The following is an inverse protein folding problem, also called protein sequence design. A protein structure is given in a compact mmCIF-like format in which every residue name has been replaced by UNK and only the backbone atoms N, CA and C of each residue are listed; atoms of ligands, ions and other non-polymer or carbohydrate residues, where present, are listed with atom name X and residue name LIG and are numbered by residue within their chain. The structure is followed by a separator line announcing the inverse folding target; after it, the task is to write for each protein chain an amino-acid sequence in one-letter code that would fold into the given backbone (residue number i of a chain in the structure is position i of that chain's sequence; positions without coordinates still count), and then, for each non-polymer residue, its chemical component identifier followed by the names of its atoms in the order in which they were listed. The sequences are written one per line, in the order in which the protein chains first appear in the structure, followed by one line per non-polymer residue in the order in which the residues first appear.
data_IF_077803848209
#
_entry.id   IF_077803848209
#
_cell.length_a   1.000
_cell.length_b   1.000
_cell.length_c   1.000
_cell.angle_alpha   90.00
_cell.angle_beta   90.00
_cell.angle_gamma   90.00
#
_symmetry.space_group_name_H-M   'P 1'
#
loop_
_entity.id
_entity.type
_entity.pdbx_description
1 polymer ?
#
# COMPACT_ATOMS: atom_id res chain seq x y z
N UNK A 1 11.12 -5.06 -3.13
CA UNK A 1 9.42 -4.01 -2.77
C UNK A 1 8.74 -2.82 -3.53
N UNK A 2 7.67 -2.51 -4.03
CA UNK A 2 7.44 -1.16 -4.67
C UNK A 2 7.89 0.30 -4.01
N UNK A 3 8.30 0.22 -3.26
CA UNK A 3 9.17 1.62 -2.21
C UNK A 3 10.54 1.22 -2.19
N UNK A 4 11.26 -0.30 -2.37
CA UNK A 4 12.57 0.17 -3.02
C UNK A 4 13.10 1.10 -4.28
N UNK A 5 13.25 2.19 -3.97
CA UNK A 5 13.58 3.16 -5.05
C UNK A 5 14.54 3.64 -5.10
N UNK A 6 15.73 2.91 -3.98
CA UNK A 6 17.26 3.51 -3.97
C UNK A 6 17.97 3.82 -5.31
N UNK A 7 18.84 4.34 -5.64
CA UNK A 7 19.46 5.60 -4.79
C UNK A 7 18.12 6.63 -4.80
N UNK A 8 17.08 6.51 -5.33
CA UNK A 8 15.92 7.35 -5.13
C UNK A 8 15.11 7.79 -4.18
N UNK A 9 14.69 9.23 -3.72
CA UNK A 9 14.10 9.39 -2.37
C UNK A 9 13.00 10.17 -2.36
N UNK A 10 11.43 9.29 -1.56
CA UNK A 10 10.48 10.04 -1.54
C UNK A 10 10.67 11.25 -0.56
N UNK A 11 10.24 12.42 0.11
CA UNK A 11 10.39 13.16 0.73
C UNK A 11 8.55 13.52 1.05
N UNK A 12 7.96 13.35 2.46
CA UNK A 12 7.12 13.32 2.55
C UNK A 12 6.56 14.77 3.57
N UNK A 13 7.68 15.83 3.48
CA UNK A 13 7.31 16.74 4.33
C UNK A 13 6.45 17.65 3.94
N UNK A 14 5.47 18.25 5.13
CA UNK A 14 4.57 19.20 4.67
C UNK A 14 4.88 20.18 4.01
N UNK A 15 4.08 20.82 2.94
CA UNK A 15 4.93 22.55 1.97
C UNK A 15 3.29 22.89 1.96
N UNK A 16 2.77 24.20 3.14
CA UNK A 16 1.71 23.85 2.83
C UNK A 16 1.36 25.23 1.87
N UNK A 17 2.30 26.35 1.94
CA UNK A 17 2.35 27.30 0.97
C UNK A 17 3.52 26.97 -0.41
N UNK A 18 3.61 25.72 -0.80
CA UNK A 18 4.21 25.43 -2.18
C UNK A 18 3.54 25.60 -3.24
N UNK A 19 4.05 26.22 -4.50
CA UNK A 19 3.15 26.75 -5.44
C UNK A 19 4.13 25.73 -6.35
N UNK A 20 3.15 25.21 -7.38
CA UNK A 20 3.54 24.39 -8.61
C UNK A 20 4.73 24.90 -9.34
N UNK A 21 5.64 24.71 -9.92
CA UNK A 21 6.21 25.02 -10.71
C UNK A 21 5.99 24.42 -12.03
N UNK A 22 6.05 24.74 -13.55
CA UNK A 22 5.93 24.12 -14.58
C UNK A 22 6.53 22.73 -14.71
N UNK A 23 7.81 22.19 -14.49
CA UNK A 23 8.12 20.85 -14.23
C UNK A 23 7.28 20.22 -12.79
N UNK A 24 7.05 20.72 -12.21
CA UNK A 24 5.98 19.83 -10.83
C UNK A 24 4.80 18.59 -11.61
N UNK A 25 4.86 17.40 -11.14
CA UNK A 25 4.16 16.37 -11.39
C UNK A 25 2.71 16.79 -10.98
N UNK A 26 1.25 16.47 -12.00
CA UNK A 26 -0.14 16.55 -11.66
C UNK A 26 -0.08 15.14 -11.19
N UNK A 27 -0.88 14.77 -10.49
CA UNK A 27 -1.77 13.71 -10.15
C UNK A 27 -3.11 13.74 -10.11
N UNK A 28 -4.39 13.41 -11.51
CA UNK A 28 -5.50 13.51 -11.13
C UNK A 28 -5.74 12.18 -11.42
N UNK A 29 -7.46 11.76 -10.41
CA UNK A 29 -7.51 10.77 -10.44
C UNK A 29 -9.49 10.75 -10.64
N UNK A 30 -10.08 9.86 -11.41
CA UNK A 30 -11.17 9.95 -11.75
C UNK A 30 -11.79 8.37 -11.12
N UNK A 31 -12.88 8.17 -10.32
CA UNK A 31 -12.30 7.13 -9.69
C UNK A 31 -10.92 6.65 -9.16
N UNK A 32 -10.56 5.12 -9.28
CA UNK A 32 -9.61 4.51 -9.04
C UNK A 32 -8.46 4.88 -10.39
N UNK A 33 -8.79 5.95 -11.21
CA UNK A 33 -8.04 5.74 -12.21
C UNK A 33 -6.97 6.81 -12.43
N UNK A 34 -5.56 7.25 -12.70
CA UNK A 34 -5.13 8.00 -12.21
C UNK A 34 -4.50 8.29 -13.97
N UNK A 35 -4.72 10.22 -14.19
CA UNK A 35 -4.37 10.33 -15.32
C UNK A 35 -2.97 10.27 -15.86
N UNK A 36 -2.65 9.26 -16.78
CA UNK A 36 -0.86 9.13 -16.83
C UNK A 36 -0.84 8.65 -18.62
N UNK A 37 0.22 8.55 -18.69
CA UNK A 37 0.27 7.70 -20.49
C UNK A 37 1.82 7.09 -20.08
N UNK A 38 1.54 5.73 -20.53
CA UNK A 38 2.28 5.13 -20.80
C UNK A 38 3.11 4.56 -21.96
N UNK A 39 4.40 4.61 -22.63
CA UNK A 39 4.82 4.59 -23.49
C UNK A 39 6.22 3.75 -23.60
N UNK A 40 6.76 3.53 -24.69
CA UNK A 40 8.25 2.92 -24.46
C UNK A 40 9.13 3.32 -23.99
N UNK A 41 9.26 4.68 -23.34
CA UNK A 41 10.25 5.23 -22.11
C UNK A 41 9.25 5.09 -20.96
N UNK A 42 8.00 3.94 -20.80
CA UNK A 42 7.13 3.67 -19.70
C UNK A 42 6.42 4.57 -19.42
N UNK A 43 5.75 4.46 -17.68
CA UNK A 43 4.89 5.27 -16.73
C UNK A 43 5.34 6.90 -17.00
N UNK A 44 4.70 8.18 -17.24
CA UNK A 44 4.77 9.10 -17.13
C UNK A 44 3.22 9.92 -16.71
N UNK A 45 3.48 10.86 -15.48
CA UNK A 45 2.54 11.67 -15.24
C UNK A 45 2.66 13.12 -15.89
N UNK A 46 1.50 13.94 -15.96
CA UNK A 46 1.26 14.88 -16.77
C UNK A 46 2.34 15.89 -15.89
N UNK A 47 2.47 16.87 -16.11
CA UNK A 47 3.19 18.28 -15.41
C UNK A 47 2.14 19.62 -14.91
N UNK A 48 2.45 20.29 -14.65
CA UNK A 48 1.97 21.60 -14.29
C UNK A 48 1.74 22.40 -15.41
N UNK A 49 2.71 22.15 -16.77
CA UNK A 49 2.82 23.30 -17.74
C UNK A 49 1.48 22.49 -18.47
N UNK A 50 0.88 21.58 -18.86
CA UNK A 50 0.07 20.82 -19.10
C UNK A 50 -1.89 21.71 -18.91
N UNK A 51 -1.45 22.25 -17.70
CA UNK A 51 -2.82 22.50 -17.09
C UNK A 51 -2.69 24.11 -17.05
N UNK A 52 -3.84 24.96 -17.69
CA UNK A 52 -3.70 26.19 -18.33
C UNK A 52 -4.24 27.15 -17.16
N UNK A 53 -4.78 26.28 -16.00
CA UNK A 53 -5.87 27.02 -14.85
C UNK A 53 -4.97 27.47 -13.37
N UNK A 54 -5.08 27.94 -12.91
CA UNK A 54 -4.62 28.63 -11.32
C UNK A 54 -4.08 27.88 -10.43
N UNK A 55 -3.38 28.38 -9.67
CA UNK A 55 -2.15 27.19 -8.71
C UNK A 55 -3.27 26.89 -7.85
N UNK A 56 -4.59 27.55 -7.33
CA UNK A 56 -5.52 27.09 -6.00
C UNK A 56 -6.03 25.85 -6.08
N UNK A 57 -5.90 25.25 -7.52
CA UNK A 57 -6.77 24.14 -7.49
C UNK A 57 -5.65 23.03 -7.31
N UNK A 58 -4.46 23.36 -6.92
CA UNK A 58 -3.36 22.24 -6.96
C UNK A 58 -3.28 22.28 -5.29
N UNK A 59 -2.98 20.97 -4.99
CA UNK A 59 -2.61 20.46 -3.32
C UNK A 59 -1.08 19.88 -3.68
N UNK A 60 -0.31 19.98 -2.62
CA UNK A 60 1.01 19.51 -2.58
C UNK A 60 0.62 18.03 -1.63
N UNK A 61 1.39 17.33 -2.92
CA UNK A 61 1.51 15.96 -1.73
C UNK A 61 3.09 15.51 -1.06
N UNK A 62 4.10 16.24 -2.15
CA UNK A 62 5.41 15.52 -1.73
C UNK A 62 6.22 15.71 -2.83
N UNK A 63 7.62 15.37 -2.63
CA UNK A 63 9.13 15.59 -3.50
C UNK A 63 9.12 13.82 -3.62
N UNK A 64 9.40 13.97 -4.78
CA UNK A 64 10.58 12.31 -5.16
C UNK A 64 11.69 12.88 -6.21
N UNK A 65 12.90 12.71 -5.56
CA UNK A 65 13.99 12.87 -6.06
C UNK A 65 13.93 14.22 -7.28
N UNK A 66 13.90 15.46 -6.36
CA UNK A 66 13.53 17.15 -6.62
C UNK A 66 12.52 17.13 -7.41
N UNK A 67 11.81 16.55 -7.76
CA UNK A 67 10.12 16.60 -8.56
C UNK A 67 9.45 16.94 -7.42
N UNK A 68 8.34 17.64 -7.55
CA UNK A 68 7.20 18.24 -6.78
C UNK A 68 5.72 17.62 -7.14
N UNK A 69 5.15 16.93 -6.49
CA UNK A 69 3.83 16.22 -6.80
C UNK A 69 3.14 17.49 -5.92
N UNK A 70 1.75 17.08 -7.13
CA UNK A 70 0.74 17.95 -6.35
C UNK A 70 -0.81 17.31 -6.88
N UNK A 71 -1.83 17.01 -6.39
CA UNK A 71 -2.75 16.51 -6.55
C UNK A 71 -3.75 17.36 -6.99
N UNK A 72 -4.38 17.78 -8.59
CA UNK A 72 -5.17 18.31 -8.67
C UNK A 72 -6.79 17.66 -8.46
N UNK A 73 -7.11 18.53 -7.73
CA UNK A 73 -8.92 18.60 -7.25
C UNK A 73 -9.43 18.86 -8.45
N UNK A 74 -10.09 18.04 -9.35
CA UNK A 74 -10.79 18.89 -10.36
C UNK A 74 -11.89 17.46 -9.95
N UNK A 75 -13.64 17.89 -10.52
CA UNK A 75 -14.78 16.92 -10.21
C UNK A 75 -15.06 16.70 -11.87
N UNK A 76 -14.61 17.24 -12.80
CA UNK A 76 -14.36 16.84 -14.01
C UNK A 76 -13.30 16.71 -14.34
N UNK A 77 -12.58 15.29 -14.49
CA UNK A 77 -11.15 14.90 -14.96
C UNK A 77 -11.00 15.39 -16.57
N UNK A 78 -10.52 16.14 -17.06
CA UNK A 78 -9.59 16.69 -18.53
C UNK A 78 -8.43 16.17 -18.09
N UNK A 79 -7.72 15.73 -19.20
CA UNK A 79 -6.40 14.84 -19.53
C UNK A 79 -6.33 16.01 -20.67
N UNK A 80 -4.94 16.32 -20.91
CA UNK A 80 -4.09 16.66 -22.21
C UNK A 80 -4.54 15.78 -23.21
N UNK A 81 -4.34 15.99 -24.42
CA UNK A 81 -4.41 14.63 -25.85
C UNK A 81 -3.52 14.14 -25.62
N UNK A 82 -3.75 12.86 -26.02
CA UNK A 82 -2.73 11.65 -25.83
C UNK A 82 -2.52 10.87 -23.88
N UNK A 83 -3.14 11.05 -23.25
CA UNK A 83 -3.16 10.93 -21.68
C UNK A 83 -4.37 10.43 -21.51
N UNK A 84 -4.32 9.67 -20.75
CA UNK A 84 -5.98 8.51 -20.31
C UNK A 84 -5.75 8.04 -19.07
N UNK A 85 -6.86 7.67 -18.03
CA UNK A 85 -7.03 7.23 -17.14
C UNK A 85 -6.79 5.55 -16.96
N UNK A 86 -6.03 5.32 -16.03
CA UNK A 86 -5.79 3.70 -16.10
C UNK A 86 -5.77 3.37 -14.31
N UNK A 87 -6.17 2.03 -14.42
CA UNK A 87 -6.50 1.73 -12.91
C UNK A 87 -5.56 1.63 -12.00
N UNK A 88 -5.63 1.96 -10.68
CA UNK A 88 -4.25 2.15 -9.80
C UNK A 88 -3.69 0.41 -10.00
N UNK A 89 -3.88 -0.72 -9.96
CA UNK A 89 -3.47 -1.87 -10.07
C UNK A 89 -2.44 -1.79 -10.82
N UNK A 90 -2.44 -1.63 -12.16
CA UNK A 90 -1.22 -1.34 -12.98
C UNK A 90 -0.12 -0.30 -12.56
N UNK A 91 0.32 0.24 -11.97
CA UNK A 91 1.24 0.11 -11.40
C UNK A 91 1.97 -0.57 -9.69
N UNK A 92 1.01 -1.69 -9.72
CA UNK A 92 2.55 -3.17 -9.09
C UNK A 92 3.17 -3.54 -10.01
N UNK A 93 3.06 -3.00 -11.53
CA UNK A 93 4.12 -4.02 -12.58
C UNK A 93 4.84 -2.82 -13.33
N UNK A 94 4.46 -1.54 -13.47
CA UNK A 94 4.71 -0.76 -14.53
C UNK A 94 5.77 0.02 -14.07
N UNK A 95 6.67 0.58 -15.09
CA UNK A 95 8.14 1.43 -14.53
C UNK A 95 8.11 2.87 -15.53
N UNK A 96 8.78 3.38 -14.99
CA UNK A 96 10.14 2.90 -13.92
C UNK A 96 9.11 3.36 -12.55
N UNK A 97 9.74 2.37 -11.31
CA UNK A 97 9.39 1.78 -10.45
C UNK A 97 9.23 3.39 -9.53
N UNK A 98 9.87 4.17 -9.47
CA UNK A 98 9.95 4.94 -8.72
C UNK A 98 8.32 6.41 -9.08
N UNK A 99 8.18 6.01 -10.47
CA UNK A 99 6.97 6.61 -10.54
C UNK A 99 5.70 6.30 -10.11
N UNK A 100 5.78 4.62 -10.43
CA UNK A 100 4.50 4.05 -9.77
C UNK A 100 4.29 4.30 -8.47
N UNK A 101 5.28 4.30 -7.68
CA UNK A 101 5.51 4.32 -6.40
C UNK A 101 4.93 5.65 -5.75
N UNK A 102 5.46 6.51 -6.40
CA UNK A 102 4.92 7.93 -6.12
C UNK A 102 2.85 8.02 -6.53
N UNK A 103 2.74 6.78 -7.67
CA UNK A 103 1.23 7.21 -7.73
C UNK A 103 0.69 6.58 -6.61
N UNK A 104 1.02 5.39 -6.37
CA UNK A 104 0.34 5.00 -5.41
C UNK A 104 0.50 5.88 -3.74
N UNK A 105 1.40 6.41 -3.59
CA UNK A 105 1.63 7.46 -2.49
C UNK A 105 0.67 8.21 -2.95
N UNK A 106 0.57 8.95 -3.79
CA UNK A 106 -0.61 9.68 -4.23
C UNK A 106 -2.26 9.65 -4.27
N UNK A 107 -2.48 8.16 -4.37
CA UNK A 107 -3.35 7.39 -4.53
C UNK A 107 -3.77 7.42 -2.85
N UNK A 108 -3.31 7.17 -1.91
CA UNK A 108 -3.58 7.09 -0.24
C UNK A 108 -3.84 8.36 0.00
N UNK A 109 -3.06 9.54 -0.63
CA UNK A 109 -3.07 11.30 -0.23
C UNK A 109 -4.68 11.57 -0.73
N UNK A 110 -4.87 11.00 -2.01
CA UNK A 110 -6.19 11.72 -2.54
C UNK A 110 -7.21 11.29 -2.36
N UNK A 111 -7.76 9.65 -1.65
CA UNK A 111 -8.33 8.66 -1.13
C UNK A 111 -8.98 9.71 0.53
N UNK A 112 -7.59 9.99 1.04
CA UNK A 112 -7.86 10.89 2.24
C UNK A 112 -8.57 12.03 2.33
N UNK A 113 -7.90 12.85 1.07
CA UNK A 113 -8.18 13.95 0.82
C UNK A 113 -9.87 14.25 0.11
N UNK A 114 -9.90 13.02 -0.24
CA UNK A 114 -11.49 13.11 -0.86
C UNK A 114 -12.73 12.80 0.03
N UNK A 115 -12.05 11.96 1.47
CA UNK A 115 -12.90 11.22 2.57
C UNK A 115 -12.90 12.23 3.58
N UNK A 116 -12.00 13.01 4.00
CA UNK A 116 -12.02 14.47 4.88
C UNK A 116 -12.65 15.99 4.47
N UNK A 117 -13.34 15.93 3.53
CA UNK A 117 -13.87 17.30 2.85
C UNK A 117 -14.56 17.69 4.17
N UNK A 118 -15.38 17.26 5.11
CA UNK A 118 -16.49 17.76 6.24
C UNK A 118 -15.68 17.32 7.10
N UNK A 119 -16.36 17.55 8.39
CA UNK A 119 -15.77 17.44 9.65
C UNK A 119 -17.20 16.43 10.11
N UNK A 120 -16.68 14.87 10.46
CA UNK A 120 -17.40 14.13 11.01
C UNK A 120 -17.77 14.36 12.04
N UNK A 121 -18.01 15.09 13.34
CA UNK A 121 -18.27 15.61 14.08
C UNK A 121 -19.32 16.83 14.34
N UNK A 122 -19.15 17.52 13.14
CA UNK A 122 -20.20 19.12 12.92
C UNK A 122 -20.29 19.19 11.57
N UNK A 123 -19.86 18.49 10.40
CA UNK A 123 -20.48 18.48 9.46
C UNK A 123 -19.91 19.97 8.74
N UNK A 124 -19.22 20.77 9.70
CA UNK A 124 -18.48 21.76 8.86
C UNK A 124 -17.42 21.89 7.92
N UNK A 125 -17.29 22.55 6.87
CA UNK A 125 -16.20 22.21 5.79
C UNK A 125 -14.95 21.93 6.55
N UNK A 126 -13.96 21.29 6.16
CA UNK A 126 -12.12 21.24 6.78
C UNK A 126 -11.63 22.06 5.98
N UNK A 127 -10.85 22.60 7.10
CA UNK A 127 -9.44 23.50 5.98
C UNK A 127 -8.09 22.79 6.65
N UNK A 128 -7.38 22.84 5.20
CA UNK A 128 -5.55 22.80 5.74
C UNK A 128 -5.20 23.44 6.93
N UNK A 129 -4.40 22.71 7.75
CA UNK A 129 -3.33 23.34 8.46
C UNK A 129 -2.62 23.68 7.83
N UNK A 130 -1.29 25.08 9.05
CA UNK A 130 -0.35 25.41 8.20
C UNK A 130 0.85 24.59 8.57
N UNK A 131 0.67 23.91 9.77
CA UNK A 131 2.07 23.47 10.52
C UNK A 131 2.20 21.73 9.96
N UNK A 132 0.77 20.88 9.96
CA UNK A 132 1.28 19.68 9.73
C UNK A 132 0.01 19.31 8.29
N UNK A 133 0.51 18.40 8.11
CA UNK A 133 -0.18 17.69 7.08
C UNK A 133 -0.97 16.80 7.66
N UNK A 134 -2.44 17.95 8.16
CA UNK A 134 -4.10 17.38 8.83
C UNK A 134 -5.11 18.40 8.21
N UNK A 135 -6.41 18.20 7.79
CA UNK A 135 -7.33 18.84 8.26
C UNK A 135 -7.89 18.90 9.70
N UNK A 136 -8.27 20.20 9.68
CA UNK A 136 -8.72 20.87 10.67
C UNK A 136 -9.85 21.45 10.41
N UNK A 137 -11.05 21.48 11.48
CA UNK A 137 -12.52 22.26 11.51
C UNK A 137 -12.52 23.44 11.82
N UNK A 138 -12.56 24.41 11.39
CA UNK A 138 -12.60 25.84 11.91
C UNK A 138 -13.79 26.48 13.09
N UNK A 139 -14.68 25.23 13.00
CA UNK A 139 -15.91 25.53 13.87
C UNK A 139 -15.88 24.03 15.22
N UNK A 140 -14.86 23.63 15.19
CA UNK A 140 -15.27 22.24 16.46
C UNK A 140 -13.81 21.66 17.15
N UNK A 141 -12.69 22.77 16.25
CA UNK A 141 -11.28 22.50 17.12
C UNK A 141 -11.14 20.62 16.39
N UNK A 142 -11.91 19.92 15.96
CA UNK A 142 -11.44 18.60 15.20
C UNK A 142 -10.43 18.82 14.43
N UNK A 143 -9.15 17.67 14.49
CA UNK A 143 -7.93 17.34 13.56
C UNK A 143 -8.41 15.98 13.13
N UNK A 144 -7.91 16.17 11.70
CA UNK A 144 -7.61 14.83 10.85
C UNK A 144 -6.16 14.28 9.84
N UNK A 145 -5.54 13.52 10.58
CA UNK A 145 -4.46 13.24 10.04
C UNK A 145 -4.67 12.14 8.96
N UNK A 146 -3.35 12.37 8.17
CA UNK A 146 -3.65 10.89 6.65
C UNK A 146 -4.11 10.17 7.71
N UNK A 147 -4.66 8.97 7.55
CA UNK A 147 -5.13 7.59 8.03
C UNK A 147 -4.43 6.67 7.09
N UNK A 148 -3.55 6.06 8.30
CA UNK A 148 -2.70 4.84 8.02
C UNK A 148 -3.07 4.12 8.71
N UNK A 149 -3.34 2.71 8.13
CA UNK A 149 -4.13 1.77 8.96
C UNK A 149 -2.85 0.58 9.09
N UNK A 150 -2.91 -0.08 10.36
CA UNK A 150 -1.56 -0.90 10.52
C UNK A 150 -2.38 -2.43 10.26
N UNK A 151 -1.60 -3.14 9.54
CA UNK A 151 -1.84 -4.73 9.41
C UNK A 151 -1.00 -5.27 9.45
N UNK A 152 -1.07 -7.02 9.57
CA UNK A 152 0.01 -7.83 9.84
C UNK A 152 -0.07 -8.85 8.26
N UNK A 153 1.60 -8.99 8.04
CA UNK A 153 1.59 -9.90 6.66
C UNK A 153 2.41 -11.61 7.97
N UNK A 154 1.39 -12.48 7.48
CA UNK A 154 2.05 -13.87 8.48
C UNK A 154 2.35 -14.70 7.33
N UNK A 155 3.65 -14.98 7.63
CA UNK A 155 4.48 -16.14 7.28
C UNK A 155 4.66 -17.24 8.49
N UNK A 156 3.82 -18.28 8.23
CA UNK A 156 3.44 -19.50 9.30
C UNK A 156 4.56 -20.56 8.68
N UNK A 157 5.76 -20.95 9.32
CA UNK A 157 6.70 -21.94 8.94
C UNK A 157 6.04 -23.62 9.66
N UNK A 158 6.60 -24.43 8.99
CA UNK A 158 6.26 -25.64 9.75
C UNK A 158 7.44 -26.87 9.18
N UNK A 159 8.71 -26.76 9.67
CA UNK A 159 9.60 -26.63 8.80
C UNK A 159 10.03 -26.66 7.66
N UNK A 160 10.16 -27.34 6.48
CA UNK A 160 10.34 -26.78 4.97
C UNK A 160 8.96 -26.51 4.27
N UNK A 161 8.16 -26.64 5.20
CA UNK A 161 6.65 -26.17 3.90
C UNK A 161 6.21 -24.58 4.80
N UNK A 162 6.05 -23.63 4.10
CA UNK A 162 4.69 -22.99 4.54
C UNK A 162 3.78 -22.75 3.91
N UNK A 163 2.57 -21.80 4.96
CA UNK A 163 1.54 -22.23 5.09
C UNK A 163 1.06 -20.93 3.90
N UNK A 164 0.55 -21.48 2.57
CA UNK A 164 -0.16 -20.58 1.32
C UNK A 164 -1.88 -20.27 1.44
N UNK A 165 -2.26 -19.46 1.38
CA UNK A 165 -3.75 -19.45 1.21
C UNK A 165 -4.35 -18.61 0.05
N UNK A 166 -5.51 -18.63 -0.03
CA UNK A 166 -6.06 -18.26 -1.28
C UNK A 166 -7.74 -17.62 -0.77
N UNK A 167 -7.91 -16.27 -0.90
CA UNK A 167 -8.87 -15.39 -1.06
C UNK A 167 -9.86 -16.30 -1.86
N UNK A 168 -11.04 -16.23 -1.07
CA UNK A 168 -12.78 -16.42 -1.82
C UNK A 168 -13.11 -15.62 -2.75
N UNK A 169 -12.27 -14.15 -2.74
CA UNK A 169 -13.35 -12.93 -3.92
C UNK A 169 -12.30 -13.19 -4.77
N UNK A 170 -11.68 -14.25 -4.88
CA UNK A 170 -10.43 -14.11 -6.56
C UNK A 170 -10.37 -15.60 -6.68
N UNK A 171 -11.15 -16.63 -7.16
CA UNK A 171 -11.78 -17.72 -7.62
C UNK A 171 -11.06 -17.68 -8.94
N UNK A 172 -10.07 -18.85 -9.12
CA UNK A 172 -9.24 -18.86 -10.07
C UNK A 172 -7.51 -18.76 -9.75
N UNK A 173 -7.23 -17.88 -8.92
CA UNK A 173 -6.06 -17.37 -8.00
C UNK A 173 -5.12 -18.84 -7.77
N UNK A 174 -4.05 -18.31 -8.00
CA UNK A 174 -3.65 -19.73 -7.36
C UNK A 174 -3.39 -19.57 -5.50
N UNK A 175 -2.29 -19.95 -4.87
CA UNK A 175 -2.61 -20.10 -3.79
C UNK A 175 -0.98 -19.34 -3.66
N UNK A 176 -1.40 -18.22 -3.11
CA UNK A 176 -0.20 -16.84 -3.34
C UNK A 176 -0.22 -15.71 -2.29
N UNK A 177 -1.34 -16.09 -1.56
CA UNK A 177 -1.19 -14.88 -0.14
C UNK A 177 -0.59 -15.47 1.09
N UNK A 178 -0.32 -14.95 1.39
CA UNK A 178 -0.11 -15.12 3.69
C UNK A 178 -1.33 -14.75 3.89
N UNK A 179 -1.23 -15.06 5.53
CA UNK A 179 -2.31 -14.75 6.64
C UNK A 179 -2.14 -13.02 6.70
N UNK A 180 -3.63 -12.56 6.70
CA UNK A 180 -3.21 -11.27 6.45
C UNK A 180 -4.43 -10.31 7.04
N UNK A 181 -4.10 -9.51 8.03
CA UNK A 181 -5.58 -8.44 8.96
C UNK A 181 -5.48 -7.55 9.21
N UNK A 182 -6.18 -6.37 9.93
CA UNK A 182 -5.92 -5.32 10.68
C UNK A 182 -5.60 -5.32 11.71
N UNK A 183 -5.06 -4.70 12.38
CA UNK A 183 -4.56 -4.56 13.71
C UNK A 183 -5.61 -3.57 14.35
N UNK A 184 -6.82 -4.16 15.46
CA UNK A 184 -7.96 -3.53 16.04
C UNK A 184 -6.96 -2.76 17.03
N UNK A 185 -8.35 -2.48 17.70
CA UNK A 185 -7.61 -0.92 18.58
C UNK A 185 -7.79 -2.00 20.21
N UNK A 186 -6.39 -1.29 20.77
CA UNK A 186 -6.15 -1.86 22.28
C UNK A 186 -5.17 -3.40 21.50
N UNK A 187 -5.08 -3.64 20.30
CA UNK A 187 -3.89 -4.60 20.17
C UNK A 187 -2.83 -4.31 19.85
N UNK A 188 -1.41 -4.84 20.09
CA UNK A 188 -0.17 -4.89 19.53
C UNK A 188 -0.39 -5.56 17.96
N UNK A 189 0.86 -5.58 17.25
CA UNK A 189 0.94 -6.03 16.31
C UNK A 189 1.07 -7.52 16.22
N UNK A 190 2.15 -8.27 17.69
CA UNK A 190 2.25 -9.45 18.00
C UNK A 190 0.68 -10.43 18.42
N UNK A 191 -0.09 -9.41 18.45
CA UNK A 191 -1.56 -10.16 19.40
C UNK A 191 -2.62 -9.77 18.18
N UNK A 192 -2.22 -9.26 17.07
CA UNK A 192 -3.61 -9.41 15.76
C UNK A 192 -2.33 -10.11 15.17
N UNK A 193 -1.05 -11.13 15.11
CA UNK A 193 -0.85 -11.84 14.51
C UNK A 193 -1.22 -13.20 15.15
N UNK A 194 -1.49 -13.20 16.06
CA UNK A 194 -1.84 -14.69 16.71
C UNK A 194 -3.40 -14.80 16.84
N UNK A 195 -4.52 -13.73 16.55
CA UNK A 195 -6.03 -13.20 16.27
C UNK A 195 -5.96 -13.94 14.67
N UNK A 196 -5.32 -13.00 14.28
CA UNK A 196 -5.70 -13.50 12.43
C UNK A 196 -5.67 -14.79 12.50
N UNK A 197 -4.19 -15.36 12.81
CA UNK A 197 -3.98 -16.89 12.55
C UNK A 197 -5.01 -18.00 12.80
N UNK A 198 -5.31 -17.61 13.77
CA UNK A 198 -6.40 -18.78 14.86
C UNK A 198 -7.79 -18.13 14.08
N UNK A 199 -8.04 -17.13 14.11
CA UNK A 199 -9.41 -16.86 13.16
C UNK A 199 -9.18 -17.25 11.77
N UNK A 200 -8.14 -16.63 10.90
CA UNK A 200 -8.44 -17.33 9.36
C UNK A 200 -8.07 -18.96 9.10
N UNK A 201 -7.71 -19.76 10.03
CA UNK A 201 -6.62 -21.39 9.93
C UNK A 201 -6.99 -22.06 11.17
N UNK A 202 -7.04 -21.41 11.84
CA UNK A 202 -7.23 -22.54 13.37
C UNK A 202 -5.89 -22.93 13.77
N UNK A 203 -4.72 -22.40 13.35
CA UNK A 203 -3.65 -22.62 14.04
C UNK A 203 -3.46 -21.57 15.59
N UNK A 204 -2.52 -22.41 16.06
CA UNK A 204 -1.50 -22.01 16.95
C UNK A 204 0.08 -21.84 16.33
N UNK A 205 0.77 -20.79 17.07
CA UNK A 205 1.87 -20.53 16.56
C UNK A 205 2.98 -19.53 17.85
N UNK A 206 4.20 -20.05 17.56
CA UNK A 206 5.07 -20.12 18.36
C UNK A 206 6.15 -19.10 17.57
N UNK A 207 7.40 -18.88 18.24
CA UNK A 207 8.82 -18.04 18.23
C UNK A 207 8.13 -16.94 16.90
N UNK A 208 7.52 -15.70 17.02
CA UNK A 208 7.33 -15.10 16.28
C UNK A 208 8.17 -14.14 16.16
N UNK A 209 8.37 -12.87 14.96
CA UNK A 209 9.76 -12.60 15.12
C UNK A 209 9.37 -11.26 13.35
N UNK A 210 9.63 -10.07 14.40
CA UNK A 210 9.46 -9.13 13.26
C UNK A 210 10.38 -9.40 12.28
N UNK A 211 9.67 -9.08 10.85
CA UNK A 211 10.51 -9.17 9.21
C UNK A 211 11.07 -8.18 8.72
N UNK A 212 9.69 -6.66 8.39
CA UNK A 212 9.72 -6.09 7.71
C UNK A 212 8.47 -4.95 7.55
N UNK A 213 8.27 -3.71 7.23
CA UNK A 213 7.19 -2.84 6.81
C UNK A 213 7.24 -2.33 5.59
N UNK A 214 5.91 -2.06 5.11
CA UNK A 214 5.83 -2.03 4.04
C UNK A 214 4.85 -1.01 3.80
N UNK A 215 4.42 0.54 3.05
CA UNK A 215 3.78 0.99 2.84
C UNK A 215 2.83 0.54 1.63
N UNK A 216 1.37 0.70 1.83
CA UNK A 216 0.80 -0.52 1.05
C UNK A 216 -0.17 0.70 0.65
N UNK A 217 -0.15 1.72 -0.13
CA UNK A 217 -1.53 2.55 -0.62
C UNK A 217 -2.35 2.21 -1.91
N UNK A 218 -2.26 0.56 -1.99
CA UNK A 218 -3.50 0.43 -3.94
C UNK A 218 -4.40 0.31 -2.71
N UNK A 219 -5.22 -0.17 -1.57
CA UNK A 219 -6.13 -0.58 -1.28
C UNK A 219 -5.87 -0.06 0.44
N UNK A 220 -6.87 0.46 1.10
CA UNK A 220 -6.68 0.97 2.48
C UNK A 220 -5.77 1.42 2.68
N UNK A 221 -4.83 2.63 2.21
CA UNK A 221 -3.94 3.11 3.14
C UNK A 221 -3.55 2.02 3.96
N UNK A 222 -2.80 0.94 3.56
CA UNK A 222 -2.16 0.22 4.97
C UNK A 222 -0.57 0.50 5.61
N UNK A 223 -0.07 -0.07 6.16
CA UNK A 223 1.20 -0.12 6.70
C UNK A 223 1.41 -1.81 7.05
N UNK A 224 1.80 -2.44 6.35
CA UNK A 224 2.06 -3.50 6.31
C UNK A 224 3.24 -4.13 7.36
N UNK A 225 2.75 -4.97 8.20
CA UNK A 225 4.06 -5.32 9.12
C UNK A 225 4.28 -6.93 8.69
N UNK A 226 5.34 -7.42 8.25
CA UNK A 226 5.54 -8.28 8.28
C UNK A 226 6.37 -9.11 9.26
N UNK A 227 5.70 -10.32 9.45
CA UNK A 227 6.23 -11.36 10.75
C UNK A 227 6.84 -12.80 10.19
N UNK A 228 7.67 -13.49 10.38
CA UNK A 228 7.53 -14.94 10.77
C UNK A 228 7.32 -15.70 11.74
N UNK A 229 6.51 -16.84 12.10
CA UNK A 229 6.39 -17.39 12.98
C UNK A 229 6.06 -18.76 12.51
N UNK A 230 6.44 -19.56 13.55
CA UNK A 230 6.44 -21.21 13.76
C UNK A 230 5.25 -21.75 13.94
N UNK A 231 4.67 -22.91 13.58
CA UNK A 231 3.45 -23.94 13.90
C UNK A 231 3.99 -24.42 15.10
N UNK A 232 2.79 -24.01 16.62
CA UNK A 232 3.02 -24.65 17.72
C UNK A 232 1.85 -26.04 17.57
N UNK A 233 2.06 -27.01 17.21
CA UNK A 233 0.84 -28.42 17.56
C UNK A 233 0.66 -28.64 16.87
N UNK A 234 -0.56 -29.09 16.40
CA UNK A 234 -1.73 -29.87 15.24
C UNK A 234 -1.25 -28.88 13.95
N UNK A 235 -1.50 -29.24 12.85
CA UNK A 235 -1.28 -28.75 11.81
C UNK A 235 -2.18 -28.72 10.55
N UNK A 236 -3.39 -29.24 11.17
CA UNK A 236 -4.47 -29.11 11.05
C UNK A 236 -4.86 -28.11 10.78
N UNK A 237 -5.69 -27.75 8.65
CA UNK A 237 -5.92 -26.23 8.92
C UNK A 237 -7.30 -26.35 8.83
N UNK A 238 -7.78 -25.08 9.54
CA UNK A 238 -9.40 -24.94 9.67
C UNK A 238 -9.76 -23.60 8.89
N UNK A 239 -9.90 -23.78 8.11
CA UNK A 239 -10.18 -22.27 7.25
C UNK A 239 -11.77 -21.53 7.96
N UNK A 240 -11.83 -20.25 8.06
CA UNK A 240 -13.04 -19.52 8.50
C UNK A 240 -13.85 -19.73 7.57
N UNK A 241 -13.90 -20.53 5.84
CA UNK A 241 -14.82 -20.45 5.06
C UNK A 241 -15.73 -19.15 4.35
N UNK A 242 -15.05 -17.65 5.32
CA UNK A 242 -15.70 -16.18 5.14
C UNK A 242 -14.67 -15.88 3.98
N UNK A 243 -13.41 -15.57 4.25
CA UNK A 243 -12.42 -15.04 3.62
C UNK A 243 -11.39 -15.42 2.69
N UNK A 244 -11.01 -16.73 3.22
CA UNK A 244 -10.26 -17.84 2.50
C UNK A 244 -11.12 -18.77 1.78
N UNK A 245 -10.48 -19.01 0.67
CA UNK A 245 -11.88 -19.99 -0.21
C UNK A 245 -10.85 -21.50 0.05
N UNK A 246 -8.84 -21.49 0.30
CA UNK A 246 -8.30 -22.86 0.56
C UNK A 246 -7.01 -22.33 1.23
N UNK A 247 -6.52 -23.54 2.12
CA UNK A 247 -5.11 -23.51 2.68
C UNK A 247 -4.42 -24.44 3.00
N UNK A 248 -3.04 -24.38 2.58
CA UNK A 248 -2.34 -26.04 2.07
C UNK A 248 -0.65 -25.55 2.57
N UNK A 249 0.02 -26.57 3.53
CA UNK A 249 1.36 -26.28 3.09
C UNK A 249 1.75 -27.07 2.33
N UNK A 250 2.67 -25.76 1.61
CA UNK A 250 2.78 -25.61 0.69
C UNK A 250 4.87 -26.15 0.90
N UNK A 251 5.74 -27.04 0.30
CA UNK A 251 7.02 -27.15 0.61
C UNK A 251 7.52 -26.57 -0.14
N UNK A 252 9.08 -26.20 0.46
CA UNK A 252 10.18 -25.08 0.19
C UNK A 252 10.47 -25.48 -1.65
N UNK A 253 10.76 -27.16 -1.88
CA UNK A 253 10.98 -27.39 -3.35
C UNK A 253 10.50 -26.88 -4.36
N UNK A 254 8.90 -26.83 -3.39
CA UNK A 254 7.73 -26.41 -4.58
C UNK A 254 7.96 -24.67 -5.24
N UNK A 255 7.85 -24.48 -3.98
CA UNK A 255 8.07 -22.90 -3.95
C UNK A 255 8.96 -22.49 -4.79
N UNK A 256 10.59 -22.62 -4.51
CA UNK A 256 11.52 -22.88 -5.59
C UNK A 256 11.49 -23.23 -6.98
N UNK A 257 10.72 -24.50 -6.80
CA UNK A 257 10.70 -24.67 -8.99
C UNK A 257 9.74 -23.71 -9.50
N UNK A 258 8.47 -23.03 -8.80
CA UNK A 258 6.96 -22.61 -9.02
C UNK A 258 6.72 -21.33 -8.80
N UNK A 259 7.75 -20.77 -7.65
CA UNK A 259 7.14 -19.41 -7.39
C UNK A 259 7.83 -18.11 -7.71
N UNK A 260 7.90 -17.16 -8.13
CA UNK A 260 8.58 -16.17 -8.60
C UNK A 260 8.20 -14.89 -7.76
N UNK A 261 8.99 -14.28 -7.41
CA UNK A 261 9.15 -12.73 -6.39
C UNK A 261 8.58 -11.42 -7.42
N UNK A 262 7.52 -10.69 -7.53
CA UNK A 262 7.38 -10.15 -8.16
C UNK A 262 7.45 -8.91 -8.01
N UNK A 263 8.20 -8.20 -6.97
CA UNK A 263 8.84 -7.18 -6.63
C UNK A 263 8.51 -5.71 -6.19
N UNK A 264 7.05 -6.19 -5.42
CA UNK A 264 6.18 -5.26 -5.13
C UNK A 264 5.54 -5.56 -3.78
N UNK A 265 5.01 -6.46 -3.65
CA UNK A 265 4.22 -6.83 -2.57
C UNK A 265 4.98 -7.82 -1.13
N UNK A 266 5.34 -6.86 0.45
CA UNK A 266 5.78 -7.85 1.10
C UNK A 266 5.82 -9.30 1.35
N UNK A 267 4.00 -9.57 1.01
CA UNK A 267 3.67 -11.02 0.83
C UNK A 267 4.77 -11.87 -0.30
N UNK A 268 5.13 -11.49 -1.18
CA UNK A 268 5.66 -11.87 -2.09
C UNK A 268 7.31 -11.67 -1.79
N UNK A 269 8.15 -10.88 -1.56
CA UNK A 269 9.31 -11.10 -0.86
C UNK A 269 9.57 -11.76 0.14
N UNK A 270 8.40 -12.14 0.95
CA UNK A 270 8.60 -13.16 2.67
C UNK A 270 8.00 -14.52 1.42
N UNK A 271 7.71 -14.96 0.83
CA UNK A 271 6.91 -16.55 0.12
C UNK A 271 8.80 -16.74 -0.67
N UNK A 272 9.49 -15.67 -1.31
CA UNK A 272 10.62 -15.54 -2.24
C UNK A 272 11.80 -16.11 -1.20
N UNK A 273 11.96 -15.54 -0.29
CA UNK A 273 12.78 -15.78 1.02
C UNK A 273 12.91 -17.01 1.62
N UNK A 274 11.25 -17.74 1.96
CA UNK A 274 11.58 -19.00 2.21
C UNK A 274 11.62 -20.09 1.33
N UNK A 275 11.38 -19.67 0.20
CA UNK A 275 11.62 -20.52 -1.20
C UNK A 275 13.45 -20.47 -1.37
N UNK A 276 13.81 -19.45 -0.68
CA UNK A 276 15.48 -19.52 -0.89
C UNK A 276 15.84 -19.76 0.40
N UNK A 277 15.67 -20.10 1.53
CA UNK A 277 15.79 -20.84 2.78
C UNK A 277 16.78 -19.89 3.47
N UNK A 278 16.37 -18.05 3.22
CA UNK A 278 16.70 -16.87 3.62
C UNK A 278 15.54 -16.42 4.58
N UNK A 279 14.81 -17.15 4.96
CA UNK A 279 13.92 -16.51 6.56
C UNK A 279 13.93 -15.79 7.42
N UNK A 280 15.54 -16.43 7.91
CA UNK A 280 16.53 -16.18 9.41
C UNK A 280 17.45 -15.31 8.97
N UNK A 281 17.88 -15.01 7.69
CA UNK A 281 19.00 -13.96 7.46
C UNK A 281 18.67 -12.33 7.93
N UNK A 282 19.09 -11.59 8.87
CA UNK A 282 18.92 -10.26 8.69
C UNK A 282 18.31 -9.60 7.81
N UNK A 283 17.52 -8.53 7.74
CA UNK A 283 17.43 -7.84 6.63
C UNK A 283 18.17 -6.84 6.57
N UNK A 284 19.09 -6.85 5.24
CA UNK A 284 20.08 -5.65 5.23
C UNK A 284 19.19 -4.35 5.26
N UNK A 285 19.49 -3.09 6.28
CA UNK A 285 19.35 -1.70 6.03
C UNK A 285 19.51 -1.01 4.69
#
# INVERSE_FOLDING_TARGET
MIHDIEPKHLYNEWKPNAVPKRSSAVVQFCGRNLLCRIDDNGLKLPSRAMFPDGDERFTYLFELDGREYYLLRDETPRGPDGWTYRDINIFRTEQPKEIAFAAVSAWHLCCWYRDTRFCGRCGTPLEHDVNERMMHCPRCGNMIFPRINPSVIVAVTHGDYLLLTQYANRPGATRTALIAGFTEFGETAEQTVHREVMEEVGLKIKNLRYYKSQPWGISGGGLLLGYWCELDGDETIHLDNFELADGAWVSREELRRDYRDNGVALTSEMIARFAAGREYEPVSE
#
